data_IF_193021986366
#
_entry.id   IF_193021986366
#
_cell.length_a   1.000
_cell.length_b   1.000
_cell.length_c   1.000
_cell.angle_alpha   90.00
_cell.angle_beta   90.00
_cell.angle_gamma   90.00
#
_symmetry.space_group_name_H-M   'P 1'
#
loop_
_entity.id
_entity.type
_entity.pdbx_description
1 polymer ?
#
# COMPACT_ATOMS: atom_id res chain seq x y z
N UNK A 1 42.12 6.22 4.34
CA UNK A 1 41.96 5.15 4.19
C UNK A 1 41.74 3.97 5.52
N UNK A 2 40.37 4.02 5.90
CA UNK A 2 39.72 3.26 6.67
C UNK A 2 38.46 2.30 5.78
N UNK A 3 38.69 1.04 5.67
CA UNK A 3 37.57 -0.25 5.11
C UNK A 3 36.81 0.00 6.14
N UNK A 4 35.52 0.24 5.81
CA UNK A 4 34.22 -0.60 6.16
C UNK A 4 34.65 -1.99 5.94
N UNK A 5 34.52 -2.74 7.26
CA UNK A 5 34.02 -3.91 6.88
C UNK A 5 33.05 -4.20 6.34
N UNK A 6 32.88 -4.85 5.28
CA UNK A 6 31.44 -5.91 4.46
C UNK A 6 31.45 -6.81 5.74
N UNK A 7 30.95 -6.93 6.20
CA UNK A 7 29.99 -7.99 6.83
C UNK A 7 29.55 -8.80 5.99
N UNK A 8 29.96 -9.71 5.52
CA UNK A 8 29.95 -10.72 4.94
C UNK A 8 29.14 -12.22 5.67
N UNK A 9 27.99 -11.71 5.25
CA UNK A 9 27.25 -13.20 5.86
C UNK A 9 27.58 -14.11 6.04
N UNK A 10 28.30 -15.20 6.93
CA UNK A 10 28.78 -16.14 6.51
C UNK A 10 28.11 -17.37 5.64
N UNK A 11 28.88 -18.28 5.65
CA UNK A 11 28.18 -19.63 4.48
C UNK A 11 27.27 -20.26 5.18
N UNK A 12 27.00 -20.75 6.60
CA UNK A 12 26.24 -21.01 7.69
C UNK A 12 25.00 -20.33 7.57
N UNK A 13 24.75 -18.64 7.46
CA UNK A 13 23.87 -17.68 7.57
C UNK A 13 23.14 -17.88 5.88
N UNK A 14 23.53 -17.95 5.26
CA UNK A 14 23.42 -17.96 3.98
C UNK A 14 22.93 -19.56 3.52
N UNK A 15 23.11 -20.56 3.99
CA UNK A 15 22.50 -21.77 3.82
C UNK A 15 21.29 -22.14 4.86
N UNK A 16 20.71 -21.10 5.76
CA UNK A 16 19.86 -21.52 6.48
C UNK A 16 18.83 -20.23 6.14
N UNK A 17 19.50 -19.65 5.10
CA UNK A 17 18.18 -18.48 4.22
C UNK A 17 17.78 -19.04 3.31
N UNK A 18 18.51 -20.21 2.56
CA UNK A 18 18.30 -20.55 1.30
C UNK A 18 17.40 -21.59 1.74
N UNK A 19 17.61 -22.55 2.76
CA UNK A 19 16.75 -23.85 3.18
C UNK A 19 15.45 -23.39 3.68
N UNK A 20 15.68 -21.89 4.47
CA UNK A 20 14.31 -21.36 4.85
C UNK A 20 13.31 -20.76 3.19
N UNK A 21 14.00 -20.29 2.17
CA UNK A 21 13.34 -20.23 1.10
C UNK A 21 13.16 -21.46 0.19
N UNK A 22 13.98 -22.45 0.39
CA UNK A 22 13.18 -23.80 -0.36
C UNK A 22 12.26 -24.52 0.43
N UNK A 23 11.90 -24.15 1.67
CA UNK A 23 10.66 -24.94 2.64
C UNK A 23 9.36 -23.91 2.39
N UNK A 24 9.70 -22.61 2.12
CA UNK A 24 8.41 -22.10 1.33
C UNK A 24 8.07 -22.07 0.01
N UNK A 25 9.44 -22.37 -0.98
CA UNK A 25 8.58 -23.34 -2.49
C UNK A 25 8.67 -24.61 -2.52
N UNK A 26 8.74 -25.25 -1.21
CA UNK A 26 8.74 -26.51 -1.24
C UNK A 26 7.05 -26.90 -0.68
N UNK A 27 6.53 -25.71 -0.05
CA UNK A 27 4.91 -25.83 0.33
C UNK A 27 4.04 -25.27 -1.03
N UNK A 28 3.22 -26.51 -1.20
CA UNK A 28 2.27 -27.23 -2.04
C UNK A 28 1.94 -25.93 -2.83
N UNK A 29 2.34 -25.85 -3.97
CA UNK A 29 1.82 -24.77 -5.22
C UNK A 29 0.69 -25.21 -5.73
N UNK A 30 -0.71 -24.17 -5.49
CA UNK A 30 -1.84 -24.23 -5.61
C UNK A 30 -2.93 -25.79 -6.29
N UNK A 31 -2.84 -26.24 -5.20
CA UNK A 31 -3.80 -27.11 -5.26
C UNK A 31 -5.31 -27.20 -5.23
N UNK A 32 -5.62 -26.89 -6.20
CA UNK A 32 -7.28 -26.56 -5.95
C UNK A 32 -7.95 -27.51 -5.46
N UNK A 33 -8.33 -27.04 -4.16
CA UNK A 33 -8.62 -28.24 -3.06
C UNK A 33 -10.16 -27.98 -3.50
N UNK A 34 -10.62 -29.06 -4.19
CA UNK A 34 -12.45 -29.38 -4.51
C UNK A 34 -13.09 -30.03 -2.97
N UNK A 35 -12.41 -30.23 -2.07
CA UNK A 35 -13.01 -31.49 -1.22
C UNK A 35 -12.82 -30.94 0.19
N UNK A 36 -12.50 -30.21 0.41
CA UNK A 36 -12.44 -29.47 2.19
C UNK A 36 -14.05 -28.95 2.63
N UNK A 37 -15.13 -29.39 3.14
CA UNK A 37 -16.17 -28.99 4.05
C UNK A 37 -15.83 -28.03 4.85
N UNK A 38 -16.95 -26.95 4.63
CA UNK A 38 -16.77 -25.96 5.57
C UNK A 38 -17.60 -26.50 6.60
N UNK A 39 -17.37 -25.64 7.98
CA UNK A 39 -18.48 -26.19 9.04
C UNK A 39 -19.55 -26.29 8.74
N UNK A 40 -20.49 -25.31 8.18
CA UNK A 40 -21.98 -25.77 7.66
C UNK A 40 -22.18 -26.79 6.53
N UNK A 41 -21.42 -27.51 6.11
CA UNK A 41 -21.38 -28.53 5.16
C UNK A 41 -21.17 -28.37 3.87
N UNK A 42 -21.42 -26.90 3.37
CA UNK A 42 -20.65 -26.48 2.21
C UNK A 42 -19.50 -26.21 1.78
N UNK A 43 -18.66 -26.42 0.02
CA UNK A 43 -17.50 -26.55 -0.09
C UNK A 43 -16.96 -24.65 0.43
N UNK A 44 -15.64 -25.42 1.44
CA UNK A 44 -14.70 -24.41 1.73
C UNK A 44 -13.42 -24.11 0.44
N UNK A 45 -14.26 -23.22 -0.32
CA UNK A 45 -13.05 -22.47 -0.90
C UNK A 45 -12.51 -21.18 -0.73
N UNK A 46 -12.92 -20.57 -0.15
CA UNK A 46 -12.26 -18.91 0.71
C UNK A 46 -11.81 -19.01 1.48
N UNK A 47 -10.35 -18.02 1.88
CA UNK A 47 -9.69 -17.77 2.96
C UNK A 47 -9.41 -16.43 2.71
N UNK A 48 -9.35 -16.05 3.85
CA UNK A 48 -8.29 -14.81 4.52
C UNK A 48 -7.01 -14.70 4.49
N UNK A 49 -6.75 -13.69 3.50
CA UNK A 49 -5.34 -13.21 3.75
C UNK A 49 -4.80 -12.85 5.78
N UNK A 50 -5.97 -11.91 5.98
CA UNK A 50 -5.98 -11.35 7.20
C UNK A 50 -5.98 -12.06 8.46
N UNK A 51 -6.42 -13.43 8.46
CA UNK A 51 -6.82 -14.27 9.13
C UNK A 51 -6.62 -15.88 9.31
N UNK A 52 -5.67 -16.33 10.22
CA UNK A 52 -5.50 -17.61 10.61
C UNK A 52 -6.73 -18.69 10.72
N UNK A 53 -7.88 -18.06 9.70
CA UNK A 53 -8.81 -18.79 9.49
C UNK A 53 -9.06 -19.52 8.28
N UNK A 54 -9.39 -21.22 8.74
CA UNK A 54 -9.21 -21.94 7.85
C UNK A 54 -10.40 -21.86 6.54
N UNK A 55 -9.91 -22.65 5.68
CA UNK A 55 -10.66 -22.38 4.28
C UNK A 55 -12.28 -22.44 5.11
N UNK A 56 -13.14 -21.24 4.18
CA UNK A 56 -14.38 -21.58 4.59
C UNK A 56 -15.42 -20.91 3.41
N UNK A 57 -16.61 -21.59 3.28
CA UNK A 57 -17.51 -21.10 2.27
C UNK A 57 -17.94 -19.45 2.29
N UNK A 58 -18.35 -19.51 0.83
CA UNK A 58 -18.12 -17.72 1.30
C UNK A 58 -19.49 -16.76 2.22
N UNK A 59 -20.52 -17.62 2.90
CA UNK A 59 -21.61 -17.23 3.34
C UNK A 59 -20.93 -17.70 4.76
N UNK A 60 -19.92 -18.69 5.47
CA UNK A 60 -19.24 -18.51 6.69
C UNK A 60 -18.15 -17.65 7.05
N UNK A 61 -17.25 -17.73 5.49
CA UNK A 61 -16.24 -16.56 5.69
C UNK A 61 -16.67 -14.95 5.84
N UNK A 62 -18.18 -14.60 5.36
CA UNK A 62 -18.93 -13.20 5.21
C UNK A 62 -19.47 -13.36 7.15
N UNK A 63 -19.63 -14.32 6.91
CA UNK A 63 -20.42 -14.53 8.68
C UNK A 63 -19.13 -14.60 9.92
N UNK A 64 -18.05 -14.84 10.02
CA UNK A 64 -16.63 -14.92 10.49
C UNK A 64 -16.20 -13.48 10.65
N UNK A 65 -16.39 -12.93 9.56
CA UNK A 65 -15.67 -11.14 9.64
C UNK A 65 -16.92 -10.64 9.54
N UNK A 66 -18.25 -10.79 9.53
CA UNK A 66 -19.51 -9.62 9.94
C UNK A 66 -19.15 -8.97 11.48
N UNK A 67 -18.73 -7.93 11.98
CA UNK A 67 -18.82 -7.24 13.29
C UNK A 67 -17.27 -7.58 13.82
N UNK A 68 -16.25 -7.85 12.90
CA UNK A 68 -14.79 -8.22 13.71
C UNK A 68 -13.98 -6.42 12.94
N UNK A 69 -13.86 -5.49 13.91
CA UNK A 69 -13.70 -4.52 13.88
C UNK A 69 -12.58 -4.18 12.98
N UNK A 70 -11.75 -5.01 12.27
CA UNK A 70 -10.38 -5.27 11.67
C UNK A 70 -10.89 -5.50 10.53
N UNK A 71 -11.98 -6.20 9.82
CA UNK A 71 -12.33 -6.71 8.33
C UNK A 71 -13.79 -6.58 8.50
N UNK A 72 -13.95 -5.00 7.69
CA UNK A 72 -14.81 -4.37 7.39
C UNK A 72 -15.28 -4.94 6.09
N UNK A 73 -15.82 -6.25 5.77
CA UNK A 73 -17.05 -6.07 4.84
C UNK A 73 -18.10 -5.56 5.14
N UNK A 74 -18.14 -4.25 4.63
CA UNK A 74 -18.80 -3.16 4.30
C UNK A 74 -19.56 -3.75 3.39
N UNK A 75 -20.78 -4.38 3.45
CA UNK A 75 -22.09 -4.23 2.49
C UNK A 75 -22.28 -2.63 2.85
N UNK A 76 -21.82 -2.15 2.23
CA UNK A 76 -22.52 -0.47 2.14
C UNK A 76 -24.13 -1.21 1.57
N UNK A 77 -24.94 -0.89 2.19
CA UNK A 77 -26.10 -1.11 1.57
C UNK A 77 -26.23 -0.70 0.08
N UNK A 78 -26.33 -1.72 -0.89
CA UNK A 78 -27.00 -1.07 -2.40
C UNK A 78 -27.85 0.32 -2.43
N UNK A 79 -27.50 1.19 -2.03
CA UNK A 79 -28.33 2.40 -1.36
C UNK A 79 -28.45 2.74 -3.10
N UNK A 80 -29.46 3.31 -3.74
CA UNK A 80 -29.48 3.96 -5.39
C UNK A 80 -28.78 5.24 -5.11
N UNK A 81 -28.56 5.49 -4.09
CA UNK A 81 -27.35 6.81 -4.35
C UNK A 81 -25.68 6.17 -4.94
N UNK A 82 -25.52 6.47 -5.89
CA UNK A 82 -24.23 6.25 -6.47
C UNK A 82 -23.09 7.11 -5.51
N UNK A 83 -22.16 6.69 -5.29
CA UNK A 83 -21.16 6.81 -4.14
C UNK A 83 -20.62 8.44 -5.26
N UNK A 84 -20.81 9.49 -4.85
CA UNK A 84 -20.89 10.62 -5.45
C UNK A 84 -19.58 11.06 -4.39
N UNK A 85 -17.91 12.10 -5.37
CA UNK A 85 -17.96 12.75 -4.91
C UNK A 85 -18.08 14.40 -5.29
N UNK A 86 -17.33 15.33 -3.91
CA UNK A 86 -17.53 16.07 -3.96
C UNK A 86 -17.56 17.36 -5.52
N UNK A 87 -17.20 17.24 -6.68
CA UNK A 87 -17.33 17.17 -7.71
C UNK A 87 -18.05 17.09 -8.79
N UNK A 88 -19.24 16.46 -8.15
CA UNK A 88 -20.54 16.13 -8.60
C UNK A 88 -20.24 14.92 -9.64
N UNK A 89 -19.25 14.04 -9.51
CA UNK A 89 -18.59 12.92 -10.39
C UNK A 89 -18.83 11.87 -9.84
N UNK A 90 -18.95 10.47 -10.20
CA UNK A 90 -18.91 9.28 -9.74
C UNK A 90 -17.79 8.79 -9.18
N UNK A 91 -17.82 8.47 -7.70
CA UNK A 91 -17.01 8.20 -6.90
C UNK A 91 -16.31 6.78 -7.63
N UNK A 92 -14.98 6.49 -7.93
CA UNK A 92 -14.16 5.10 -7.80
C UNK A 92 -13.62 4.70 -6.50
N UNK A 93 -12.95 5.82 -6.09
CA UNK A 93 -12.03 5.45 -4.77
C UNK A 93 -12.39 5.92 -3.73
N UNK A 94 -11.89 5.06 -2.56
CA UNK A 94 -12.75 5.39 -1.43
C UNK A 94 -11.93 4.91 -0.36
N UNK A 95 -11.43 6.00 0.26
CA UNK A 95 -10.55 6.34 1.01
C UNK A 95 -10.57 6.05 2.72
N UNK A 96 -10.11 5.23 3.67
CA UNK A 96 -10.06 4.96 4.74
C UNK A 96 -9.86 5.92 5.80
N UNK A 97 -8.70 6.14 5.92
CA UNK A 97 -8.38 7.60 6.35
C UNK A 97 -8.51 8.63 6.50
N UNK A 98 -9.21 8.98 5.01
CA UNK A 98 -9.67 10.86 5.23
C UNK A 98 -10.93 10.79 5.68
N UNK A 99 -11.10 12.01 6.21
CA UNK A 99 -13.08 12.76 6.58
C UNK A 99 -13.80 12.28 4.99
N UNK A 100 -13.87 12.88 3.79
CA UNK A 100 -14.36 12.24 2.88
C UNK A 100 -13.18 11.53 2.35
N UNK A 101 -14.49 10.32 2.49
CA UNK A 101 -14.20 8.79 1.65
C UNK A 101 -14.24 8.85 0.23
N UNK A 102 -15.46 9.36 -0.32
CA UNK A 102 -15.85 8.62 -1.79
C UNK A 102 -15.30 10.33 -2.73
N UNK A 103 -14.41 9.68 -3.39
CA UNK A 103 -13.44 10.09 -4.58
C UNK A 103 -13.11 9.63 -5.83
N UNK A 104 -13.63 10.47 -6.72
CA UNK A 104 -13.27 10.13 -8.35
C UNK A 104 -12.06 10.08 -8.66
N UNK A 105 -11.49 9.43 -9.60
CA UNK A 105 -10.47 9.47 -9.97
C UNK A 105 -9.06 10.42 -9.65
N UNK A 106 -9.72 11.67 -10.26
CA UNK A 106 -8.72 12.61 -10.13
C UNK A 106 -9.09 13.40 -8.63
N UNK A 107 -10.06 13.60 -7.99
CA UNK A 107 -9.88 14.21 -6.93
C UNK A 107 -9.33 13.02 -5.93
N UNK A 108 -9.60 12.05 -5.92
CA UNK A 108 -8.47 10.85 -5.45
C UNK A 108 -7.01 11.30 -5.27
N UNK A 109 -6.51 11.35 -6.78
CA UNK A 109 -4.93 12.14 -6.96
C UNK A 109 -4.84 13.03 -6.62
N UNK A 110 -5.37 14.27 -6.70
CA UNK A 110 -5.40 15.43 -6.44
C UNK A 110 -5.35 15.33 -4.73
N UNK A 111 -6.16 14.89 -3.90
CA UNK A 111 -6.14 14.75 -2.21
C UNK A 111 -5.34 14.09 -1.74
N UNK A 112 -4.72 12.80 -2.40
CA UNK A 112 -3.82 12.27 -1.71
C UNK A 112 -2.32 12.63 -2.21
N UNK A 113 -1.95 13.74 -2.74
CA UNK A 113 -0.77 14.18 -3.48
C UNK A 113 0.18 14.71 -2.28
N UNK A 114 -0.53 14.83 -1.12
CA UNK A 114 0.23 15.01 0.51
C UNK A 114 0.02 13.99 1.43
N UNK A 115 -0.61 12.50 0.93
CA UNK A 115 -0.61 11.81 2.01
C UNK A 115 -0.62 10.46 1.18
N UNK A 116 0.24 9.89 0.56
CA UNK A 116 0.53 9.00 -0.68
C UNK A 116 -0.08 7.54 0.15
N UNK A 117 0.40 7.70 1.44
CA UNK A 117 0.03 6.25 2.07
C UNK A 117 -1.12 6.24 2.76
N UNK A 118 -2.44 7.17 2.35
CA UNK A 118 -3.83 6.90 2.99
C UNK A 118 -4.01 5.05 2.30
N UNK A 119 -4.91 4.66 2.90
CA UNK A 119 -5.70 2.78 2.56
C UNK A 119 -6.55 3.49 1.70
N UNK A 120 -6.55 3.19 0.47
CA UNK A 120 -7.92 3.11 -0.86
C UNK A 120 -8.76 1.89 -0.97
N UNK A 121 -9.25 2.17 -1.49
CA UNK A 121 -10.00 1.11 -2.04
C UNK A 121 -10.68 1.15 -3.75
N UNK A 122 -10.74 0.48 -4.15
CA UNK A 122 -11.21 0.77 -5.51
C UNK A 122 -12.51 0.04 -5.74
N UNK A 123 -13.60 0.78 -6.64
CA UNK A 123 -14.81 0.02 -6.70
C UNK A 123 -14.76 -1.08 -7.87
N UNK A 124 -15.02 -2.43 -7.40
CA UNK A 124 -15.19 -2.83 -8.79
C UNK A 124 -16.30 -3.24 -9.07
N UNK A 125 -16.88 -2.73 -9.96
CA UNK A 125 -18.37 -3.50 -10.74
C UNK A 125 -18.35 -4.91 -10.93
N UNK A 126 -17.72 -5.67 -11.51
CA UNK A 126 -17.57 -7.19 -11.67
C UNK A 126 -17.85 -7.82 -10.10
N UNK A 127 -17.38 -7.69 -9.11
CA UNK A 127 -17.56 -8.12 -7.82
C UNK A 127 -18.54 -7.04 -6.62
N UNK A 128 -18.93 -6.13 -7.45
CA UNK A 128 -20.04 -5.11 -6.42
C UNK A 128 -20.07 -4.94 -5.26
N UNK A 129 -18.14 -4.35 -4.90
CA UNK A 129 -17.86 -4.20 -3.98
C UNK A 129 -15.85 -3.39 -3.63
N UNK A 130 -15.94 -2.67 -3.04
CA UNK A 130 -14.26 -1.64 -3.16
C UNK A 130 -13.54 -3.27 -2.28
N UNK A 131 -12.60 -3.02 -3.27
CA UNK A 131 -11.25 -4.11 -3.45
C UNK A 131 -10.06 -2.79 -3.22
N UNK A 132 -9.64 -3.56 -2.05
CA UNK A 132 -8.19 -2.72 -1.60
C UNK A 132 -7.33 -2.53 -2.62
N UNK A 133 -6.48 -1.59 -2.92
CA UNK A 133 -5.59 -0.87 -3.54
C UNK A 133 -4.40 -0.07 -3.01
N UNK A 134 -3.67 0.25 -3.79
CA UNK A 134 -2.82 1.50 -3.58
C UNK A 134 -2.93 2.85 -4.10
N UNK A 135 -2.36 3.66 -3.65
CA UNK A 135 -2.47 5.03 -4.22
C UNK A 135 -1.78 4.90 -5.64
N UNK A 136 -0.56 3.99 -5.46
CA UNK A 136 0.43 3.69 -6.57
C UNK A 136 -0.29 3.29 -7.48
N UNK A 137 -0.80 2.59 -7.40
CA UNK A 137 -1.92 1.27 -8.40
C UNK A 137 -2.82 2.43 -8.88
N UNK A 138 -3.74 2.88 -8.50
CA UNK A 138 -4.35 4.04 -8.93
C UNK A 138 -4.10 5.32 -10.02
N UNK A 139 -2.76 4.88 -10.11
CA UNK A 139 -1.92 5.91 -10.77
C UNK A 139 -1.06 7.07 -10.10
N UNK A 140 -1.25 7.68 -8.95
CA UNK A 140 -0.81 8.75 -8.02
C UNK A 140 0.71 8.66 -8.17
N UNK A 141 1.13 9.78 -8.74
CA UNK A 141 2.59 10.07 -8.79
C UNK A 141 2.61 11.26 -7.68
N UNK A 142 3.64 11.38 -6.69
CA UNK A 142 4.24 12.11 -6.30
C UNK A 142 5.35 13.30 -6.71
N UNK A 143 5.18 14.82 -7.22
CA UNK A 143 5.97 15.89 -7.44
C UNK A 143 6.58 15.47 -6.75
N UNK A 144 8.01 15.70 -6.74
CA UNK A 144 9.21 16.47 -5.85
C UNK A 144 9.67 17.41 -6.89
N UNK A 145 9.78 18.30 -5.56
CA UNK A 145 10.35 19.83 -6.16
C UNK A 145 9.25 20.46 -6.25
N UNK A 146 9.34 21.88 -6.79
CA UNK A 146 8.48 22.97 -7.08
C UNK A 146 7.76 23.22 -6.16
N UNK A 147 7.44 23.04 -5.33
CA UNK A 147 6.46 23.05 -4.18
C UNK A 147 5.13 22.00 -4.25
N UNK A 148 5.57 21.08 -4.60
CA UNK A 148 4.24 20.01 -5.15
C UNK A 148 3.59 20.41 -6.77
N UNK A 149 3.88 21.00 -7.36
CA UNK A 149 3.84 21.07 -8.97
C UNK A 149 4.25 20.19 -9.57
N UNK A 150 3.61 20.32 -10.67
CA UNK A 150 4.02 19.38 -11.69
C UNK A 150 5.31 19.50 -12.18
N UNK A 151 6.17 19.24 -12.52
CA UNK A 151 7.59 20.06 -13.20
C UNK A 151 7.09 19.90 -14.85
N UNK A 152 7.44 20.74 -15.40
CA UNK A 152 7.53 20.45 -17.07
C UNK A 152 8.58 19.46 -17.50
N UNK A 153 9.73 19.01 -16.54
CA UNK A 153 10.69 17.90 -17.24
C UNK A 153 10.59 16.79 -15.98
N UNK A 154 9.24 15.96 -15.75
CA UNK A 154 9.96 14.97 -14.46
C UNK A 154 10.52 13.68 -14.55
N UNK A 155 11.34 13.62 -13.97
CA UNK A 155 12.13 12.04 -13.71
C UNK A 155 11.14 11.26 -12.84
N UNK A 156 10.38 10.18 -13.50
CA UNK A 156 10.03 9.40 -12.66
C UNK A 156 10.56 8.39 -11.77
N UNK A 157 10.42 8.18 -10.97
CA UNK A 157 11.19 6.46 -10.15
C UNK A 157 10.30 6.37 -9.18
N UNK A 158 10.30 4.89 -8.28
CA UNK A 158 9.79 4.30 -7.27
C UNK A 158 10.64 4.53 -6.09
N UNK A 159 10.34 4.76 -5.35
CA UNK A 159 10.60 4.63 -3.83
C UNK A 159 10.24 3.81 -2.67
N UNK A 160 11.35 3.11 -1.84
CA UNK A 160 10.29 2.30 -0.86
C UNK A 160 10.14 3.23 0.19
N UNK A 161 9.59 3.20 0.76
CA UNK A 161 8.74 4.48 1.74
C UNK A 161 8.61 3.44 3.40
N UNK A 162 9.43 3.58 3.98
CA UNK A 162 9.22 3.54 5.93
C UNK A 162 8.17 4.06 6.39
N UNK A 163 7.15 3.24 6.53
CA UNK A 163 5.84 4.25 7.13
C UNK A 163 5.89 3.88 8.59
N UNK A 164 4.74 4.56 9.40
CA UNK A 164 4.00 3.78 10.48
C UNK A 164 3.75 2.29 10.58
N UNK A 165 3.48 1.56 9.29
CA UNK A 165 2.99 0.23 9.11
C UNK A 165 3.51 -0.15 8.74
N UNK A 166 4.56 -0.08 7.77
CA UNK A 166 5.52 -1.00 7.08
C UNK A 166 6.59 -0.31 6.41
N UNK A 167 7.10 -0.98 4.76
CA UNK A 167 7.34 -0.54 3.74
C UNK A 167 6.95 -0.41 2.53
N UNK A 168 6.35 0.46 2.51
CA UNK A 168 5.22 0.34 0.97
C UNK A 168 5.74 1.28 -0.34
N UNK A 169 5.61 1.05 -1.14
CA UNK A 169 5.66 1.40 -2.66
C UNK A 169 5.76 2.78 -3.16
N UNK A 170 5.90 3.64 -3.89
CA UNK A 170 5.40 4.88 -3.95
C UNK A 170 5.90 5.40 -5.17
N UNK A 171 5.54 5.65 -6.02
CA UNK A 171 5.23 6.34 -7.53
C UNK A 171 5.87 8.04 -7.10
N UNK A 172 7.27 8.54 -7.74
CA UNK A 172 7.22 9.90 -7.21
C UNK A 172 7.75 10.10 -8.75
N UNK A 173 7.91 11.78 -9.14
CA UNK A 173 7.96 12.38 -9.98
C UNK A 173 8.73 13.20 -9.67
N UNK A 174 10.81 13.33 -9.76
CA UNK A 174 11.89 14.27 -9.48
C UNK A 174 11.76 15.37 -10.26
N UNK A 175 12.01 16.45 -9.81
CA UNK A 175 12.12 18.03 -10.58
C UNK A 175 13.31 17.79 -11.51
N UNK A 176 13.40 17.54 -13.11
CA UNK A 176 14.32 17.34 -13.44
C UNK A 176 15.14 19.00 -14.52
N UNK A 177 14.35 20.16 -14.01
CA UNK A 177 14.61 21.61 -14.61
C UNK A 177 16.01 22.05 -14.31
N UNK A 178 16.66 22.31 -15.29
CA UNK A 178 18.50 23.16 -15.67
C UNK A 178 18.50 23.59 -14.43
N UNK A 179 19.38 23.47 -13.34
CA UNK A 179 19.26 24.21 -11.76
C UNK A 179 18.21 23.73 -10.57
N UNK A 180 17.80 22.59 -10.81
CA UNK A 180 16.80 21.88 -9.89
C UNK A 180 17.73 21.41 -8.50
N UNK A 181 16.87 21.31 -8.00
CA UNK A 181 17.70 20.70 -6.42
C UNK A 181 18.04 19.34 -6.64
N UNK A 182 18.98 18.94 -5.48
CA UNK A 182 19.60 17.54 -5.39
C UNK A 182 18.45 16.54 -5.18
N UNK A 183 18.53 14.98 -6.02
CA UNK A 183 17.00 14.33 -5.34
C UNK A 183 17.18 14.54 -3.81
N UNK A 184 18.18 14.27 -3.11
CA UNK A 184 17.96 14.06 -1.30
C UNK A 184 16.89 15.44 -1.30
N UNK A 185 17.55 16.30 -1.59
CA UNK A 185 17.19 17.63 -1.63
C UNK A 185 15.57 17.78 -1.80
N UNK A 186 15.23 17.54 -2.87
CA UNK A 186 13.45 17.29 -3.46
C UNK A 186 13.14 16.33 -2.25
N UNK A 187 13.27 15.50 -1.79
CA UNK A 187 12.69 14.71 -0.78
C UNK A 187 12.55 14.63 0.46
N UNK A 188 13.29 15.56 0.92
CA UNK A 188 13.53 16.59 1.75
C UNK A 188 12.46 17.88 2.32
N UNK A 189 12.56 18.38 1.08
CA UNK A 189 11.57 19.36 0.91
C UNK A 189 9.69 19.22 0.73
N UNK A 190 9.88 17.79 0.57
CA UNK A 190 8.68 17.34 0.98
C UNK A 190 8.19 16.62 2.10
N UNK A 191 9.23 16.67 2.98
CA UNK A 191 9.40 16.03 4.57
C UNK A 191 9.61 14.43 4.69
N UNK A 192 10.10 13.51 3.66
CA UNK A 192 10.81 12.40 3.84
C UNK A 192 12.38 12.84 4.28
N UNK A 193 12.99 11.10 4.57
CA UNK A 193 14.08 11.78 4.75
C UNK A 193 14.78 10.44 3.78
N UNK A 194 15.75 11.01 2.55
CA UNK A 194 16.25 10.20 1.85
C UNK A 194 17.39 8.90 2.64
N UNK A 195 17.32 7.83 2.62
CA UNK A 195 18.16 7.04 3.14
C UNK A 195 19.12 6.18 1.73
N UNK A 196 20.19 5.46 1.99
CA UNK A 196 20.62 4.59 1.37
C UNK A 196 19.93 3.83 0.10
N UNK A 197 20.45 4.35 -1.11
CA UNK A 197 19.56 3.83 -2.44
C UNK A 197 17.94 4.82 -2.48
N UNK A 198 17.04 3.41 -2.93
CA UNK A 198 16.09 4.20 -2.90
C UNK A 198 14.69 4.20 -1.63
N UNK A 199 15.72 4.63 -0.74
CA UNK A 199 14.23 4.21 0.67
C UNK A 199 14.10 5.35 1.14
N UNK A 200 13.05 5.55 1.50
CA UNK A 200 12.65 6.74 2.06
C UNK A 200 12.20 6.63 3.50
N UNK A 201 11.96 7.77 4.49
CA UNK A 201 11.28 7.76 5.88
C UNK A 201 10.07 8.48 5.66
N UNK A 202 9.01 8.09 5.35
CA UNK A 202 8.24 9.20 5.36
C UNK A 202 6.73 8.96 6.67
N UNK A 203 7.67 9.54 7.62
CA UNK A 203 6.73 9.70 8.96
C UNK A 203 6.55 10.79 9.41
N UNK A 204 5.58 11.17 10.08
CA UNK A 204 5.23 12.38 10.50
C UNK A 204 6.84 13.47 11.01
N UNK A 205 6.89 14.63 10.53
CA UNK A 205 7.87 15.43 11.14
C UNK A 205 8.60 15.00 12.30
N UNK A 206 7.14 15.34 13.37
CA UNK A 206 7.75 14.78 14.90
C UNK A 206 8.10 13.54 15.58
N UNK A 207 7.95 12.46 14.45
CA UNK A 207 8.58 11.12 14.73
C UNK A 207 9.93 10.98 14.73
N UNK A 208 10.55 12.06 12.93
CA UNK A 208 11.71 12.20 12.40
C UNK A 208 11.99 13.11 13.49
N UNK A 209 12.04 14.02 14.22
CA UNK A 209 12.61 14.67 14.48
C UNK A 209 13.41 13.98 16.22
N UNK A 210 12.67 13.04 16.47
CA UNK A 210 13.31 12.36 17.50
C UNK A 210 14.04 11.51 17.83
N UNK A 211 14.26 10.59 16.47
CA UNK A 211 15.46 9.95 16.55
C UNK A 211 16.68 10.37 16.07
N UNK A 212 16.75 11.64 15.93
CA UNK A 212 17.98 12.61 15.65
C UNK A 212 18.69 13.33 17.02
N UNK A 213 18.09 13.27 17.90
CA UNK A 213 18.12 14.25 19.12
C UNK A 213 18.60 13.48 20.33
N UNK A 214 18.55 11.72 20.12
CA UNK A 214 18.54 10.62 20.85
C UNK A 214 20.01 10.21 20.73
#
# INVERSE_FOLDING_TARGET
MNNLMDEQLTNEETDIMIASINAVLSLPSWQTHTDTACTCGEPALYRCDDCALPELCQDCIVKAHLGQDFHVLELDEITDDTPDCDCGCMAEYRCDDCTVRHRCHDCAQGTHQDLPFHHVRRWSAELSYYTATTLRDAGLRVPLGHEGDRCPTPRGETLEALTGRGVETVAVDFCGCVGGSGRADQIRSYGWLAMRSNYVLALPASTIFNMYTS
#
